data_IF_082625818651
#
_entry.id   IF_082625818651
#
_cell.length_a   1.000
_cell.length_b   1.000
_cell.length_c   1.000
_cell.angle_alpha   90.00
_cell.angle_beta   90.00
_cell.angle_gamma   90.00
#
_symmetry.space_group_name_H-M   'P 1'
#
loop_
_entity.id
_entity.type
_entity.pdbx_description
1 polymer ?
#
# COMPACT_ATOMS: atom_id res chain seq x y z
N UNK A 1 -25.63 -3.34 9.57
CA UNK A 1 -24.78 -3.68 8.44
C UNK A 1 -24.15 -1.96 8.14
N UNK A 2 -24.70 -1.14 8.90
CA UNK A 2 -24.54 -0.20 7.67
C UNK A 2 -23.35 0.76 7.22
N UNK A 3 -21.99 0.03 7.29
CA UNK A 3 -20.82 0.72 7.02
C UNK A 3 -19.72 -0.28 5.94
N UNK A 4 -20.53 -1.39 5.75
CA UNK A 4 -19.77 -2.30 4.48
C UNK A 4 -20.82 -2.22 3.50
N UNK A 5 -20.04 -1.51 2.29
CA UNK A 5 -20.80 -1.15 1.24
C UNK A 5 -20.68 -2.43 0.67
N UNK A 6 -22.33 -3.40 0.03
CA UNK A 6 -22.27 -4.29 -0.87
C UNK A 6 -21.22 -4.53 -1.81
N UNK A 7 -20.32 -4.08 -2.43
CA UNK A 7 -19.35 -3.96 -3.53
C UNK A 7 -17.93 -4.85 -2.76
N UNK A 8 -17.73 -4.36 -1.76
CA UNK A 8 -16.68 -4.80 -0.44
C UNK A 8 -16.79 -6.29 -0.71
N UNK A 9 -16.31 -6.91 -1.19
CA UNK A 9 -16.28 -8.51 -1.42
C UNK A 9 -15.68 -9.37 -0.04
N UNK A 10 -14.28 -8.58 0.14
CA UNK A 10 -13.57 -8.80 1.08
C UNK A 10 -14.16 -8.52 2.57
N UNK A 11 -14.89 -7.10 2.93
CA UNK A 11 -15.32 -7.34 3.99
C UNK A 11 -16.42 -7.49 4.52
N UNK A 12 -17.08 -7.58 3.62
CA UNK A 12 -18.99 -8.61 3.37
C UNK A 12 -17.98 -9.93 3.78
N UNK A 13 -17.54 -10.83 3.18
CA UNK A 13 -17.06 -12.10 2.84
C UNK A 13 -16.30 -12.20 4.63
N UNK A 14 -15.49 -11.68 5.18
CA UNK A 14 -14.86 -11.78 6.48
C UNK A 14 -15.50 -11.54 7.56
N UNK A 15 -16.94 -10.36 7.41
CA UNK A 15 -18.03 -10.42 8.56
C UNK A 15 -19.01 -11.59 8.17
N UNK A 16 -19.30 -12.31 6.99
CA UNK A 16 -20.38 -13.23 7.09
C UNK A 16 -19.32 -14.24 7.82
N UNK A 17 -18.13 -14.57 7.70
CA UNK A 17 -17.67 -15.50 8.28
C UNK A 17 -17.29 -15.61 10.01
N UNK A 18 -16.81 -14.42 10.37
CA UNK A 18 -17.32 -14.32 11.78
C UNK A 18 -18.51 -14.31 11.86
N UNK A 19 -19.39 -13.90 11.79
CA UNK A 19 -20.81 -13.74 12.43
C UNK A 19 -21.03 -15.27 12.53
N UNK A 20 -20.92 -15.98 10.98
CA UNK A 20 -21.37 -17.70 11.03
C UNK A 20 -20.21 -18.43 12.09
N UNK A 21 -19.30 -17.98 12.49
CA UNK A 21 -19.07 -18.51 13.83
C UNK A 21 -19.27 -18.71 15.11
N UNK A 22 -20.46 -17.81 15.25
CA UNK A 22 -20.77 -17.17 16.15
C UNK A 22 -20.88 -15.65 16.96
N UNK A 23 -19.51 -15.48 16.59
CA UNK A 23 -19.17 -13.85 17.12
C UNK A 23 -19.93 -12.66 16.27
N UNK A 24 -20.11 -11.13 16.69
CA UNK A 24 -20.63 -10.78 15.69
C UNK A 24 -19.94 -10.07 15.45
N UNK A 25 -19.67 -9.24 14.06
CA UNK A 25 -18.55 -8.65 13.65
C UNK A 25 -18.40 -7.44 14.38
N UNK A 26 -19.09 -6.86 14.34
CA UNK A 26 -19.30 -5.56 14.82
C UNK A 26 -18.84 -5.23 16.35
N UNK A 27 -18.96 -6.76 16.59
CA UNK A 27 -18.19 -6.85 18.48
C UNK A 27 -16.85 -6.75 17.95
N UNK A 28 -16.10 -7.15 17.09
CA UNK A 28 -14.66 -7.15 17.00
C UNK A 28 -13.90 -5.83 16.60
N UNK A 29 -14.69 -4.66 16.68
CA UNK A 29 -14.04 -3.77 16.91
C UNK A 29 -13.51 -3.31 17.87
N UNK A 30 -12.31 -3.25 17.59
CA UNK A 30 -10.97 -2.70 18.79
C UNK A 30 -11.33 -1.29 18.91
N UNK A 31 -11.47 -0.62 19.93
CA UNK A 31 -11.77 0.69 20.05
C UNK A 31 -10.17 1.25 20.08
N UNK A 32 -10.21 2.19 18.66
CA UNK A 32 -8.64 2.70 18.54
C UNK A 32 -7.76 2.99 20.02
N UNK A 33 -9.05 3.58 20.83
CA UNK A 33 -8.55 4.18 22.11
C UNK A 33 -7.75 2.66 22.99
N UNK A 34 -8.58 1.27 22.75
CA UNK A 34 -7.69 -0.06 23.25
C UNK A 34 -6.70 -0.58 22.64
N UNK A 35 -5.94 0.06 21.51
CA UNK A 35 -5.03 -0.61 20.71
C UNK A 35 -4.33 -0.84 21.24
N UNK A 36 -3.32 -2.13 20.99
CA UNK A 36 -2.34 -2.59 21.46
C UNK A 36 -1.53 -1.21 21.83
N UNK A 37 -0.75 -0.25 20.97
CA UNK A 37 -0.32 1.21 21.69
C UNK A 37 -0.41 1.47 22.74
N UNK A 38 -1.66 2.14 23.16
CA UNK A 38 -2.59 2.16 24.31
C UNK A 38 -2.14 1.42 25.50
N UNK A 39 -2.87 0.04 24.98
CA UNK A 39 -2.52 -1.30 26.26
C UNK A 39 -1.10 -1.50 26.69
N UNK A 40 -0.36 -1.39 25.91
CA UNK A 40 1.33 -1.84 26.53
C UNK A 40 2.05 -0.27 27.06
N UNK A 41 1.35 0.66 27.03
CA UNK A 41 1.72 1.68 27.26
C UNK A 41 3.31 2.34 26.42
N UNK A 42 3.05 2.06 25.36
CA UNK A 42 4.45 1.89 24.08
C UNK A 42 4.52 3.49 23.87
N UNK A 43 5.48 4.36 24.53
CA UNK A 43 5.97 5.50 24.18
C UNK A 43 6.81 5.59 22.77
N UNK A 44 5.88 5.70 21.50
CA UNK A 44 6.42 6.11 20.33
C UNK A 44 6.57 7.25 20.29
N UNK A 45 7.22 7.90 20.07
CA UNK A 45 7.74 9.19 20.79
C UNK A 45 7.45 10.20 20.12
N UNK A 46 7.84 9.21 18.87
CA UNK A 46 7.00 9.87 17.34
C UNK A 46 7.15 9.24 16.34
N UNK A 47 6.42 9.08 14.85
CA UNK A 47 6.40 8.80 13.44
C UNK A 47 6.63 9.75 12.83
N UNK A 48 7.69 9.91 11.85
CA UNK A 48 8.04 10.67 10.83
C UNK A 48 7.45 10.08 9.57
N UNK A 49 6.44 10.92 9.10
CA UNK A 49 6.06 10.52 7.31
C UNK A 49 6.48 11.45 6.49
N UNK A 50 7.31 11.49 5.25
CA UNK A 50 7.94 12.60 4.23
C UNK A 50 6.75 13.13 3.86
N UNK A 51 6.00 14.02 4.04
CA UNK A 51 5.04 14.46 3.34
C UNK A 51 5.32 15.64 2.01
N UNK A 52 5.90 14.86 1.23
CA UNK A 52 6.33 15.74 -0.66
C UNK A 52 4.94 16.17 -1.27
N UNK A 53 5.19 17.44 -1.69
CA UNK A 53 4.72 17.55 -2.42
C UNK A 53 3.79 16.86 -3.72
N UNK A 54 2.59 17.01 -4.25
CA UNK A 54 1.94 15.75 -4.89
C UNK A 54 2.40 15.80 -6.23
N UNK A 55 2.94 17.21 -6.59
CA UNK A 55 3.76 17.06 -8.27
C UNK A 55 4.93 16.15 -8.63
N UNK A 56 5.52 16.39 -7.01
CA UNK A 56 7.32 15.85 -6.55
C UNK A 56 7.10 14.37 -6.86
N UNK A 57 5.64 13.96 -5.81
CA UNK A 57 5.80 12.11 -5.48
C UNK A 57 5.24 11.53 -6.28
N UNK A 58 4.05 12.20 -7.81
CA UNK A 58 4.11 11.57 -8.76
C UNK A 58 5.33 11.40 -9.95
N UNK A 59 5.82 12.08 -9.90
CA UNK A 59 7.27 12.68 -10.92
C UNK A 59 8.38 11.37 -10.58
N UNK A 60 8.33 11.34 -8.96
CA UNK A 60 9.26 10.12 -8.62
C UNK A 60 8.83 8.78 -8.71
N UNK A 61 7.27 8.90 -8.56
CA UNK A 61 6.93 7.39 -8.55
C UNK A 61 6.95 6.91 -10.51
N UNK A 62 6.48 8.23 -11.02
CA UNK A 62 6.84 7.52 -12.71
C UNK A 62 8.10 7.41 -13.14
N UNK A 63 9.00 7.80 -12.58
CA UNK A 63 10.40 7.96 -13.03
C UNK A 63 10.58 6.09 -12.39
N UNK A 64 10.37 6.15 -11.03
CA UNK A 64 10.75 5.28 -10.79
C UNK A 64 9.99 3.66 -11.46
N UNK A 65 8.76 3.87 -11.97
CA UNK A 65 7.72 2.79 -12.50
C UNK A 65 8.66 2.54 -14.14
N UNK A 66 9.43 3.62 -14.62
CA UNK A 66 9.97 3.06 -15.61
C UNK A 66 11.57 2.65 -15.45
N UNK A 67 11.85 2.86 -14.50
CA UNK A 67 13.46 1.86 -13.95
C UNK A 67 13.06 0.90 -13.56
N UNK A 68 11.96 0.26 -13.05
CA UNK A 68 10.94 -1.04 -12.67
C UNK A 68 11.21 -1.75 -13.95
N UNK A 69 10.74 -1.45 -14.76
CA UNK A 69 10.60 -2.03 -16.18
C UNK A 69 11.76 -2.20 -16.84
N UNK A 70 12.75 -0.94 -16.89
CA UNK A 70 13.93 -1.17 -17.68
C UNK A 70 14.95 -2.29 -16.87
N UNK A 71 14.63 -2.37 -15.18
CA UNK A 71 15.06 -3.21 -14.44
C UNK A 71 15.07 -5.18 -14.81
N UNK A 72 14.09 -5.10 -15.65
CA UNK A 72 13.21 -6.57 -15.68
C UNK A 72 12.22 -6.87 -15.01
N UNK A 73 11.57 -6.49 -14.10
CA UNK A 73 10.70 -6.65 -13.51
C UNK A 73 9.52 -7.51 -14.08
N UNK A 74 9.37 -7.26 -16.03
CA UNK A 74 8.20 -8.91 -16.52
C UNK A 74 9.49 -9.87 -16.46
N UNK A 75 10.20 -10.11 -16.46
CA UNK A 75 11.04 -11.01 -15.88
C UNK A 75 11.42 -11.99 -15.01
N UNK A 76 11.51 -10.78 -13.50
CA UNK A 76 11.41 -10.75 -12.44
C UNK A 76 10.16 -11.50 -11.73
N UNK A 77 9.00 -11.71 -12.77
CA UNK A 77 7.74 -11.88 -12.41
C UNK A 77 7.22 -13.49 -12.67
N UNK A 78 8.00 -13.45 -14.03
CA UNK A 78 7.67 -14.73 -14.87
C UNK A 78 8.60 -15.68 -13.88
N UNK A 79 9.47 -15.58 -13.27
CA UNK A 79 10.95 -16.26 -12.44
C UNK A 79 10.03 -16.77 -11.57
N UNK A 80 9.02 -15.80 -10.57
CA UNK A 80 8.14 -15.93 -9.79
C UNK A 80 7.13 -17.10 -9.70
N UNK A 81 5.96 -16.60 -11.03
CA UNK A 81 5.12 -17.71 -11.18
C UNK A 81 5.90 -19.10 -11.57
N UNK A 82 6.75 -18.71 -12.48
CA UNK A 82 7.12 -20.36 -12.77
C UNK A 82 7.50 -21.26 -11.49
N UNK A 83 8.53 -20.24 -10.97
CA UNK A 83 9.10 -21.62 -9.18
C UNK A 83 7.51 -21.38 -8.38
N UNK A 84 6.93 -20.75 -8.09
CA UNK A 84 6.01 -20.55 -7.12
C UNK A 84 4.49 -20.97 -7.16
N UNK A 85 3.95 -20.76 -8.52
CA UNK A 85 2.81 -20.34 -9.37
C UNK A 85 2.10 -19.51 -9.48
N UNK A 86 1.18 -19.43 -9.94
CA UNK A 86 0.00 -18.14 -10.78
C UNK A 86 -0.97 -17.55 -9.45
N UNK A 87 -0.92 -18.70 -8.64
CA UNK A 87 -1.91 -18.29 -6.87
C UNK A 87 -0.37 -17.48 -6.19
N UNK A 88 0.48 -17.76 -6.18
CA UNK A 88 1.47 -16.73 -5.19
C UNK A 88 0.95 -15.50 -5.01
N UNK A 89 0.88 -15.62 -3.15
CA UNK A 89 0.45 -14.05 -3.10
C UNK A 89 1.62 -13.00 -3.07
N UNK A 90 3.02 -13.54 -2.86
CA UNK A 90 3.51 -12.08 -3.52
C UNK A 90 3.23 -11.85 -4.86
N UNK A 91 2.45 -12.46 -6.09
CA UNK A 91 2.46 -11.71 -7.15
C UNK A 91 0.94 -10.82 -7.27
N UNK A 92 0.18 -11.33 -6.09
CA UNK A 92 -0.64 -10.09 -6.15
C UNK A 92 -0.08 -8.80 -5.60
N UNK A 93 1.11 -8.35 -5.35
CA UNK A 93 1.68 -7.61 -5.26
C UNK A 93 1.68 -6.43 -5.99
N UNK A 94 1.65 -4.89 -5.75
CA UNK A 94 1.27 -3.87 -6.56
C UNK A 94 2.17 -3.92 -7.68
N UNK A 95 1.98 -4.51 -8.87
CA UNK A 95 2.84 -4.00 -10.31
C UNK A 95 3.21 -5.62 -10.99
N UNK A 96 3.28 -6.54 -10.12
CA UNK A 96 3.34 -8.04 -10.80
C UNK A 96 1.91 -8.48 -11.38
N UNK A 97 1.10 -8.08 -11.30
CA UNK A 97 -0.02 -7.87 -11.94
C UNK A 97 -0.18 -7.87 -13.53
N UNK A 98 0.31 -6.69 -13.61
CA UNK A 98 0.48 -5.87 -15.18
C UNK A 98 1.51 -6.42 -16.20
N UNK A 99 2.73 -7.09 -14.88
CA UNK A 99 3.87 -7.44 -15.76
C UNK A 99 3.38 -9.50 -16.31
N UNK A 100 2.63 -9.58 -15.20
CA UNK A 100 2.06 -11.13 -16.03
C UNK A 100 1.32 -10.62 -16.93
N UNK A 101 0.39 -9.62 -17.25
CA UNK A 101 -0.96 -9.28 -18.17
C UNK A 101 0.40 -8.91 -19.33
N UNK A 102 0.89 -8.19 -19.42
CA UNK A 102 1.75 -7.99 -20.50
C UNK A 102 2.42 -8.90 -21.58
N UNK A 103 3.11 -9.82 -20.40
CA UNK A 103 3.88 -11.40 -21.44
C UNK A 103 3.06 -12.02 -21.65
N UNK A 104 1.65 -12.06 -21.45
CA UNK A 104 0.30 -12.75 -22.11
C UNK A 104 0.44 -11.95 -23.64
N UNK A 105 0.52 -10.98 -23.87
CA UNK A 105 0.26 -10.44 -24.74
C UNK A 105 -0.70 -9.24 -25.11
N UNK A 106 -1.52 -9.36 -23.40
CA UNK A 106 -2.33 -8.60 -23.38
C UNK A 106 -1.95 -6.87 -23.13
N UNK A 107 -1.16 -6.40 -22.97
CA UNK A 107 -0.83 -5.00 -22.73
C UNK A 107 0.45 -4.71 -23.89
N UNK A 108 0.64 -3.45 -24.55
CA UNK A 108 1.79 -3.00 -24.81
C UNK A 108 2.55 -2.35 -23.82
N UNK A 109 4.00 -2.21 -24.15
CA UNK A 109 4.64 -1.46 -23.03
C UNK A 109 4.60 -0.29 -22.58
N UNK A 110 3.81 0.92 -23.49
CA UNK A 110 3.64 2.02 -23.28
C UNK A 110 1.84 2.05 -21.80
N UNK A 111 0.93 1.11 -22.47
CA UNK A 111 -0.16 0.85 -21.58
C UNK A 111 0.49 0.18 -20.23
N UNK A 112 1.13 -0.42 -20.33
CA UNK A 112 1.68 -1.54 -19.13
C UNK A 112 2.17 -0.25 -17.91
N UNK A 113 3.17 0.50 -18.55
CA UNK A 113 3.89 1.81 -17.96
C UNK A 113 2.77 2.63 -17.38
N UNK A 114 1.95 3.32 -18.30
CA UNK A 114 0.83 4.35 -17.59
C UNK A 114 -0.27 3.13 -16.40
N UNK A 115 -0.58 1.94 -16.59
CA UNK A 115 -1.35 1.36 -15.38
C UNK A 115 -0.24 1.22 -14.17
N UNK A 116 1.05 0.76 -14.74
CA UNK A 116 1.53 0.48 -13.09
C UNK A 116 1.77 1.64 -12.75
N UNK A 117 2.09 2.85 -13.13
CA UNK A 117 2.43 4.61 -12.69
C UNK A 117 1.20 4.82 -11.84
N UNK A 118 -0.07 4.64 -12.53
CA UNK A 118 -1.35 4.97 -11.81
C UNK A 118 -1.73 4.34 -10.85
N UNK A 119 -1.37 3.04 -11.07
CA UNK A 119 -1.55 2.11 -9.63
C UNK A 119 -0.66 1.90 -8.72
N UNK A 120 0.61 2.50 -8.86
CA UNK A 120 1.16 3.14 -7.81
C UNK A 120 1.16 4.65 -6.99
N UNK A 121 0.57 5.50 -7.98
CA UNK A 121 0.02 6.77 -7.62
C UNK A 121 -1.32 6.78 -6.58
N UNK A 122 -2.05 5.73 -7.02
CA UNK A 122 -3.24 5.70 -6.02
C UNK A 122 -2.98 4.87 -5.01
N UNK A 123 -2.04 4.18 -5.02
CA UNK A 123 -1.71 3.49 -3.58
C UNK A 123 -0.92 4.21 -2.64
N UNK A 124 -0.24 5.29 -3.11
CA UNK A 124 0.89 6.47 -2.67
C UNK A 124 -0.47 7.13 -2.03
N UNK A 125 -1.42 7.64 -2.85
CA UNK A 125 -2.59 8.60 -2.44
C UNK A 125 -3.09 8.01 -0.98
N UNK A 126 -3.37 6.54 -1.16
CA UNK A 126 -4.32 5.82 0.42
C UNK A 126 -3.19 6.10 1.42
N UNK A 127 -1.44 5.90 1.10
CA UNK A 127 -0.69 5.90 2.34
C UNK A 127 -0.90 6.86 2.71
N UNK A 128 -0.94 8.47 1.95
CA UNK A 128 -0.57 9.66 2.50
C UNK A 128 -2.15 9.85 3.10
N UNK A 129 -3.66 9.15 2.70
CA UNK A 129 -4.74 9.74 3.22
C UNK A 129 -4.05 9.05 4.70
N UNK A 130 -4.12 7.97 4.71
CA UNK A 130 -3.92 6.97 5.95
C UNK A 130 -2.99 8.07 6.85
N UNK A 131 -1.60 7.82 6.99
CA UNK A 131 -0.85 9.08 7.76
C UNK A 131 -1.50 9.91 8.16
N UNK A 132 -2.21 11.04 7.27
CA UNK A 132 -2.90 12.12 8.28
C UNK A 132 -4.14 11.88 8.83
N UNK A 133 -4.63 10.22 9.13
CA UNK A 133 -5.16 10.30 10.01
C UNK A 133 -4.86 9.63 11.09
N UNK A 134 -3.30 9.35 11.16
CA UNK A 134 -2.43 8.81 12.80
C UNK A 134 -1.94 9.78 13.39
N UNK A 135 -2.21 9.63 14.86
CA UNK A 135 -2.05 11.01 15.27
C UNK A 135 -0.72 10.85 16.46
N UNK A 136 0.14 9.91 16.02
CA UNK A 136 1.63 9.16 16.38
C UNK A 136 2.17 9.49 15.24
N UNK A 137 2.04 10.10 13.96
CA UNK A 137 3.11 9.93 13.22
C UNK A 137 2.65 11.79 12.44
N UNK A 138 3.98 12.55 12.41
CA UNK A 138 3.49 13.34 11.84
C UNK A 138 3.94 13.94 10.52
N UNK A 139 3.14 14.72 9.55
CA UNK A 139 4.28 14.89 8.01
C UNK A 139 5.54 15.80 8.14
N UNK A 140 6.39 15.82 7.52
CA UNK A 140 7.61 16.31 7.67
C UNK A 140 7.90 16.23 5.98
N UNK A 141 8.41 17.59 5.49
CA UNK A 141 9.08 18.13 4.55
C UNK A 141 10.32 17.41 4.46
N UNK A 142 11.07 17.09 3.05
CA UNK A 142 12.37 16.45 3.15
C UNK A 142 13.28 16.93 3.56
N UNK A 143 13.37 18.60 2.88
CA UNK A 143 14.36 19.66 2.98
C UNK A 143 14.42 19.66 5.19
N UNK A 144 13.50 19.45 5.35
CA UNK A 144 13.29 19.56 6.89
C UNK A 144 13.89 18.63 8.08
N UNK A 145 13.76 17.61 7.22
CA UNK A 145 13.65 15.90 7.66
C UNK A 145 15.40 16.40 7.57
N UNK A 146 16.16 16.75 6.29
CA UNK A 146 17.60 16.52 5.98
C UNK A 146 18.04 17.70 7.17
N UNK A 147 17.85 18.96 7.45
CA UNK A 147 18.32 19.77 8.09
C UNK A 147 18.20 19.49 9.30
N UNK A 148 16.59 18.50 10.16
CA UNK A 148 17.12 17.70 11.71
C UNK A 148 18.06 16.98 11.78
N UNK A 149 18.10 16.19 10.65
CA UNK A 149 19.83 14.97 10.65
C UNK A 149 21.00 15.81 11.01
N UNK A 150 20.45 16.41 10.18
CA UNK A 150 22.17 17.60 10.60
C UNK A 150 22.65 18.12 11.55
N UNK A 151 21.50 18.48 12.62
CA UNK A 151 21.49 19.10 14.02
C UNK A 151 21.36 17.94 14.99
N UNK A 152 21.16 16.53 14.55
CA UNK A 152 21.71 15.98 15.80
C UNK A 152 22.63 15.52 16.04
N UNK A 153 23.46 16.08 17.10
CA UNK A 153 24.35 15.27 17.73
C UNK A 153 24.12 13.87 18.53
#
# INVERSE_FOLDING_TARGET
>A
MDKIFPEDDYRLGRALEVNLMGEKWSRLKIDPSTSAICRYDLDIRLGVFLDLDRKELYEKINLRAKQMIEKGMVDEAWKIRERFGETCPGLKSLGYNFALENKKGNSNLETFLADLSRSHRNYAKRQVTWFRKETYVQPMGRSEALERIKHMK
#
